data_IF_946361986288
#
_entry.id   IF_946361986288
#
_cell.length_a   1.000
_cell.length_b   1.000
_cell.length_c   1.000
_cell.angle_alpha   90.00
_cell.angle_beta   90.00
_cell.angle_gamma   90.00
#
_symmetry.space_group_name_H-M   'P 1'
#
loop_
_entity.id
_entity.type
_entity.pdbx_description
1 polymer ?
#
# COMPACT_ATOMS: atom_id res chain seq x y z
N UNK A 1 11.98 -18.61 11.56
CA UNK A 1 12.45 -19.32 10.98
C UNK A 1 11.98 -19.37 9.59
N UNK A 2 12.73 -19.72 7.99
CA UNK A 2 11.77 -20.32 7.03
C UNK A 2 10.55 -20.42 6.74
N UNK A 3 10.15 -20.67 7.68
CA UNK A 3 8.49 -20.71 7.69
C UNK A 3 7.72 -19.50 8.01
N UNK A 4 8.07 -18.81 8.47
CA UNK A 4 8.25 -17.68 9.03
C UNK A 4 7.98 -16.33 8.00
N UNK A 5 8.74 -16.98 6.15
CA UNK A 5 8.68 -16.14 5.16
C UNK A 5 7.97 -16.37 4.66
N UNK A 6 7.45 -15.13 4.49
CA UNK A 6 6.04 -14.47 3.03
C UNK A 6 6.70 -13.78 2.52
N UNK A 7 7.76 -13.46 1.72
CA UNK A 7 8.17 -12.66 0.81
C UNK A 7 7.41 -12.52 -0.77
N UNK A 8 7.33 -11.30 -1.29
CA UNK A 8 6.60 -11.08 -2.27
C UNK A 8 7.81 -10.40 -2.90
N UNK A 9 8.27 -11.31 -4.49
CA UNK A 9 9.55 -10.73 -5.45
C UNK A 9 9.24 -10.46 -6.67
N UNK A 10 9.38 -9.54 -7.19
CA UNK A 10 8.93 -9.33 -8.45
C UNK A 10 10.57 -8.42 -9.25
N UNK A 11 10.24 -8.62 -10.22
CA UNK A 11 11.56 -8.15 -11.16
C UNK A 11 10.99 -6.84 -12.14
N UNK A 12 11.16 -5.58 -12.27
CA UNK A 12 11.03 -4.89 -13.25
C UNK A 12 11.20 -4.39 -14.47
N UNK A 13 12.78 -5.02 -14.40
CA UNK A 13 13.75 -5.18 -15.18
C UNK A 13 13.19 -6.13 -16.34
N UNK A 14 12.74 -6.80 -16.32
CA UNK A 14 11.74 -8.23 -17.33
C UNK A 14 10.63 -7.24 -18.44
N UNK A 15 10.65 -6.19 -17.72
CA UNK A 15 9.20 -5.62 -18.59
C UNK A 15 10.09 -4.16 -19.32
N UNK A 16 11.16 -4.03 -18.45
CA UNK A 16 11.34 -2.61 -18.98
C UNK A 16 13.07 -2.13 -18.42
N UNK A 17 13.59 -2.93 -19.69
CA UNK A 17 15.11 -2.93 -19.56
C UNK A 17 16.13 -1.58 -19.08
N UNK A 18 14.97 -0.46 -18.95
CA UNK A 18 16.33 0.78 -18.74
C UNK A 18 16.45 0.76 -16.88
N UNK A 19 15.92 -0.43 -16.35
CA UNK A 19 15.69 -0.33 -14.83
C UNK A 19 17.32 -1.25 -14.20
N UNK A 20 18.12 -1.67 -15.31
CA UNK A 20 19.05 -2.46 -15.27
C UNK A 20 20.07 -2.43 -16.44
N UNK A 21 21.57 -2.29 -15.87
CA UNK A 21 22.34 -2.55 -16.83
C UNK A 21 21.89 -3.73 -17.97
N UNK A 22 22.49 -3.59 -19.15
CA UNK A 22 22.66 -4.71 -20.16
C UNK A 22 23.10 -5.97 -19.85
N UNK A 23 22.44 -7.21 -19.65
CA UNK A 23 22.33 -8.24 -19.28
C UNK A 23 22.26 -8.30 -17.86
N UNK A 24 21.74 -7.50 -17.26
CA UNK A 24 21.36 -7.68 -15.61
C UNK A 24 19.84 -7.46 -15.43
N UNK A 25 19.20 -7.61 -14.24
CA UNK A 25 18.53 -7.34 -13.56
C UNK A 25 18.32 -6.76 -12.27
N UNK A 26 16.84 -6.30 -12.01
CA UNK A 26 16.84 -5.74 -10.44
C UNK A 26 15.88 -6.16 -10.35
N UNK A 27 15.82 -6.85 -8.91
CA UNK A 27 14.56 -7.29 -8.36
C UNK A 27 14.37 -7.40 -7.03
N UNK A 28 12.99 -6.70 -6.74
CA UNK A 28 12.72 -6.08 -5.28
C UNK A 28 12.07 -7.13 -4.51
N UNK A 29 12.00 -6.90 -3.32
CA UNK A 29 11.53 -8.17 -2.19
C UNK A 29 10.56 -7.00 -1.38
N UNK A 30 9.97 -7.56 -0.97
CA UNK A 30 8.93 -6.78 0.57
C UNK A 30 8.72 -7.93 1.50
N UNK A 31 8.72 -7.68 2.55
CA UNK A 31 7.94 -8.54 3.65
C UNK A 31 7.39 -7.81 4.54
N UNK A 32 6.53 -8.28 5.36
CA UNK A 32 5.77 -7.74 6.64
C UNK A 32 6.40 -7.86 7.39
N UNK A 33 6.43 -6.82 8.25
CA UNK A 33 7.98 -6.85 9.44
C UNK A 33 7.35 -5.84 10.44
N UNK A 34 7.73 -5.75 11.31
CA UNK A 34 7.25 -5.42 12.91
C UNK A 34 7.20 -3.76 13.03
N UNK A 35 6.93 -2.80 13.75
CA UNK A 35 6.73 -1.29 13.71
C UNK A 35 8.60 -1.08 13.90
N UNK A 36 9.00 0.20 13.40
CA UNK A 36 10.38 0.46 13.43
C UNK A 36 10.96 0.58 15.11
N UNK A 37 9.42 1.40 15.85
CA UNK A 37 9.86 1.17 17.73
C UNK A 37 10.27 -0.47 18.05
N UNK A 38 10.04 -1.77 17.44
CA UNK A 38 10.13 -3.10 17.61
C UNK A 38 11.47 -3.33 18.56
N UNK A 39 12.55 -2.77 17.80
CA UNK A 39 14.14 -2.45 17.72
C UNK A 39 14.68 -1.18 17.85
N UNK A 40 15.45 -1.58 18.53
CA UNK A 40 16.31 -0.35 18.28
C UNK A 40 17.57 -0.32 16.56
N UNK A 41 17.87 0.96 16.69
CA UNK A 41 18.69 1.13 15.38
C UNK A 41 19.85 0.42 14.83
N UNK A 42 20.53 -0.63 16.47
CA UNK A 42 21.69 -0.93 16.22
C UNK A 42 21.20 -2.44 16.16
N UNK A 43 20.05 -2.81 16.19
CA UNK A 43 19.03 -4.05 16.15
C UNK A 43 18.44 -4.14 14.81
N UNK A 44 17.97 -2.81 14.01
CA UNK A 44 17.46 -2.84 12.44
C UNK A 44 18.61 -2.94 11.69
N UNK A 45 19.95 -2.02 12.24
CA UNK A 45 20.92 -2.59 11.23
C UNK A 45 21.89 -3.83 11.21
N UNK A 46 21.54 -5.14 11.85
CA UNK A 46 21.67 -6.24 12.08
C UNK A 46 20.78 -6.92 11.32
N UNK A 47 19.35 -6.72 11.64
CA UNK A 47 18.25 -7.54 10.94
C UNK A 47 17.84 -7.12 9.49
N UNK A 48 18.10 -6.25 9.08
CA UNK A 48 18.17 -5.97 7.58
C UNK A 48 19.15 -6.60 6.85
N UNK A 49 20.32 -6.71 7.00
CA UNK A 49 21.43 -7.75 6.77
C UNK A 49 21.31 -9.36 7.08
N UNK A 50 20.64 -9.92 8.16
CA UNK A 50 20.42 -11.30 8.71
C UNK A 50 19.31 -11.46 7.71
N UNK A 51 18.32 -10.76 7.36
CA UNK A 51 17.20 -10.99 6.32
C UNK A 51 17.53 -11.23 5.26
N UNK A 52 18.38 -10.55 4.87
CA UNK A 52 18.69 -10.60 3.15
C UNK A 52 19.40 -11.91 2.99
N UNK A 53 20.39 -12.53 4.12
CA UNK A 53 21.39 -13.60 4.20
C UNK A 53 19.94 -14.99 4.07
N UNK A 54 19.37 -14.68 5.06
CA UNK A 54 17.76 -15.88 4.85
C UNK A 54 16.57 -15.93 3.47
N UNK A 55 16.57 -14.26 3.29
CA UNK A 55 15.52 -14.42 2.31
C UNK A 55 16.52 -14.99 0.93
N UNK A 56 17.89 -15.43 0.60
CA UNK A 56 18.63 -15.63 -0.10
C UNK A 56 18.50 -17.49 -0.49
N UNK A 57 18.46 -17.35 1.02
CA UNK A 57 18.17 -18.62 0.90
C UNK A 57 17.59 -19.65 1.30
N UNK A 58 15.94 -19.07 1.37
CA UNK A 58 14.77 -19.21 0.64
C UNK A 58 14.35 -19.20 -0.57
N UNK A 59 14.91 -18.06 -1.36
CA UNK A 59 14.56 -18.00 -2.45
C UNK A 59 15.49 -19.08 -3.79
N UNK A 60 16.40 -19.72 -3.13
CA UNK A 60 17.49 -20.25 -3.75
C UNK A 60 16.89 -21.81 -3.81
N UNK A 61 15.98 -22.13 -2.81
CA UNK A 61 15.15 -23.34 -2.86
C UNK A 61 14.14 -23.17 -4.21
N UNK A 62 13.79 -22.22 -4.97
CA UNK A 62 12.92 -21.93 -6.10
C UNK A 62 13.53 -21.40 -7.23
N UNK A 63 14.56 -20.80 -7.07
CA UNK A 63 15.64 -20.14 -7.99
C UNK A 63 17.21 -21.00 -7.72
N UNK A 64 17.77 -21.98 -8.22
CA UNK A 64 18.96 -22.29 -7.65
C UNK A 64 20.09 -21.85 -7.74
N UNK A 65 19.92 -21.60 -8.82
CA UNK A 65 21.31 -20.22 -9.37
C UNK A 65 21.12 -19.15 -8.52
N UNK A 66 20.21 -18.66 -7.85
CA UNK A 66 20.20 -17.37 -6.84
C UNK A 66 20.81 -17.75 -5.75
N UNK A 67 21.91 -16.82 -5.87
CA UNK A 67 22.85 -16.98 -4.85
C UNK A 67 23.99 -15.94 -4.64
N UNK A 68 24.51 -15.49 -3.30
CA UNK A 68 25.32 -14.72 -3.29
C UNK A 68 26.72 -14.19 -4.62
N UNK A 69 26.90 -15.43 -5.12
CA UNK A 69 28.12 -15.11 -6.39
C UNK A 69 27.29 -14.37 -7.77
N UNK A 70 26.05 -14.91 -7.73
CA UNK A 70 25.37 -14.12 -9.02
C UNK A 70 24.66 -12.60 -8.31
N UNK A 71 24.52 -11.97 -7.08
CA UNK A 71 24.48 -10.92 -7.14
C UNK A 71 25.38 -9.84 -6.83
N UNK A 72 25.30 -8.88 -7.28
CA UNK A 72 26.22 -7.53 -7.93
C UNK A 72 26.11 -6.82 -6.80
N UNK A 73 24.74 -6.60 -5.80
CA UNK A 73 24.44 -5.43 -5.18
C UNK A 73 23.26 -5.95 -4.34
N UNK A 74 23.03 -5.00 -3.35
CA UNK A 74 21.77 -5.41 -2.38
C UNK A 74 21.76 -4.43 -1.74
N UNK A 75 20.50 -3.67 -1.98
CA UNK A 75 19.87 -2.86 -1.14
C UNK A 75 19.47 -3.01 -0.21
N UNK A 76 19.94 -2.81 1.70
CA UNK A 76 18.64 -3.32 2.56
C UNK A 76 17.88 -2.17 3.56
N UNK A 77 16.32 -2.41 3.32
CA UNK A 77 15.46 -1.49 4.03
C UNK A 77 15.16 -1.97 4.83
N UNK A 78 14.76 -1.32 6.33
CA UNK A 78 13.97 -1.61 7.28
C UNK A 78 12.98 -0.73 7.39
N UNK A 79 12.35 -0.81 8.31
CA UNK A 79 11.23 0.20 8.88
C UNK A 79 11.57 1.19 9.69
N UNK A 80 12.96 0.87 10.30
CA UNK A 80 13.63 1.91 10.78
C UNK A 80 13.85 3.00 9.50
N UNK A 81 14.59 2.63 8.39
CA UNK A 81 15.14 3.84 7.34
C UNK A 81 13.84 4.03 6.56
N UNK A 82 12.88 3.24 7.21
CA UNK A 82 11.54 4.60 6.59
C UNK A 82 11.42 5.62 7.00
N UNK A 83 11.94 5.65 8.44
CA UNK A 83 11.85 6.64 9.66
C UNK A 83 12.60 8.14 8.81
N UNK A 84 13.28 7.61 7.77
CA UNK A 84 14.07 8.79 7.22
C UNK A 84 13.02 10.18 6.45
N UNK A 85 11.93 9.19 5.98
CA UNK A 85 10.65 10.22 5.51
C UNK A 85 9.88 10.50 6.71
N UNK A 86 9.56 11.53 6.99
CA UNK A 86 8.42 12.30 8.19
C UNK A 86 6.88 11.45 8.21
N UNK A 87 6.70 11.54 6.72
CA UNK A 87 5.52 11.14 6.51
C UNK A 87 5.23 9.43 7.09
N UNK A 88 6.33 8.71 7.87
CA UNK A 88 5.95 7.21 7.82
C UNK A 88 6.43 7.29 9.22
N UNK A 89 7.38 8.43 9.68
CA UNK A 89 7.42 8.61 11.42
C UNK A 89 5.73 8.68 12.05
N UNK A 90 6.08 8.07 13.27
CA UNK A 90 7.56 7.24 14.07
C UNK A 90 7.84 5.86 13.88
N UNK A 91 6.56 5.22 13.31
CA UNK A 91 6.36 3.34 13.31
C UNK A 91 6.84 2.88 11.75
N UNK A 92 7.35 3.63 11.04
CA UNK A 92 7.89 3.56 9.86
C UNK A 92 6.57 2.61 8.64
N UNK A 93 5.81 2.68 9.10
CA UNK A 93 4.28 1.94 8.40
C UNK A 93 3.82 2.64 7.05
N UNK A 94 4.31 2.23 5.80
CA UNK A 94 4.41 1.98 4.63
C UNK A 94 2.93 2.85 4.27
N UNK A 95 2.11 2.20 5.02
CA UNK A 95 0.31 2.11 4.76
C UNK A 95 0.22 3.42 5.09
N UNK A 96 0.83 4.10 6.70
CA UNK A 96 0.63 5.38 7.35
C UNK A 96 -0.16 5.30 8.35
N UNK A 97 -1.29 3.97 8.35
CA UNK A 97 -1.99 3.55 9.37
C UNK A 97 -2.22 2.10 9.67
N UNK A 98 -2.42 1.67 10.57
CA UNK A 98 -2.92 -0.25 10.85
C UNK A 98 -3.74 -0.54 9.30
N UNK A 99 -3.61 -1.62 9.48
CA UNK A 99 -4.93 -2.39 8.67
C UNK A 99 -5.59 -3.20 9.35
N UNK A 100 -6.35 -2.64 10.81
CA UNK A 100 -7.26 -3.15 11.73
C UNK A 100 -8.71 -3.21 11.01
N UNK A 101 -9.36 -3.61 11.14
CA UNK A 101 -10.80 -3.16 11.00
C UNK A 101 -11.68 -1.65 10.93
N UNK A 102 -10.90 -1.51 12.10
CA UNK A 102 -11.30 -0.06 12.26
C UNK A 102 -10.71 1.17 11.62
N UNK A 103 -9.57 0.74 10.94
CA UNK A 103 -8.74 1.49 10.28
C UNK A 103 -8.43 1.01 8.43
N UNK A 104 -9.69 0.37 8.39
CA UNK A 104 -9.70 -0.24 6.71
C UNK A 104 -11.09 -0.15 6.32
N UNK A 105 -10.90 -0.01 4.68
CA UNK A 105 -12.01 0.45 3.85
C UNK A 105 -12.40 1.49 4.49
N UNK A 106 -13.70 2.07 4.19
CA UNK A 106 -14.47 2.91 4.57
C UNK A 106 -14.07 4.05 5.99
N UNK A 107 -13.90 3.27 6.72
CA UNK A 107 -13.16 4.00 8.06
C UNK A 107 -12.07 4.20 8.21
N UNK A 108 -11.21 4.31 6.89
CA UNK A 108 -9.78 4.94 6.64
C UNK A 108 -9.76 6.77 6.68
N UNK A 109 -8.74 7.20 7.42
CA UNK A 109 -7.37 6.53 8.53
C UNK A 109 -8.37 5.89 9.98
N UNK A 110 -9.35 6.75 10.19
CA UNK A 110 -10.32 6.48 11.23
C UNK A 110 -12.28 7.50 10.80
N UNK A 111 -13.00 6.61 11.07
CA UNK A 111 -14.38 6.62 11.07
C UNK A 111 -14.66 8.24 10.80
N UNK A 112 -14.26 9.00 11.87
CA UNK A 112 -14.14 10.12 11.77
C UNK A 112 -13.80 11.18 11.00
N UNK A 113 -12.48 10.94 10.00
CA UNK A 113 -11.75 11.43 8.94
C UNK A 113 -12.16 10.83 8.00
N UNK A 114 -13.00 9.83 7.38
CA UNK A 114 -13.21 8.92 6.65
C UNK A 114 -13.93 9.66 5.31
N UNK A 115 -14.07 10.54 6.10
CA UNK A 115 -15.42 11.85 4.73
C UNK A 115 -14.55 12.89 4.38
N UNK A 116 -13.05 12.66 4.80
CA UNK A 116 -11.92 13.40 4.46
C UNK A 116 -12.07 15.01 5.11
N UNK A 117 -13.26 15.38 5.95
CA UNK A 117 -13.07 16.73 6.44
C UNK A 117 -12.43 16.65 7.92
N UNK A 118 -11.83 17.62 7.99
CA UNK A 118 -11.10 18.01 9.51
C UNK A 118 -12.19 19.04 10.39
N UNK A 119 -11.68 18.91 11.48
CA UNK A 119 -12.24 19.72 12.64
C UNK A 119 -12.17 21.22 12.31
N UNK A 120 -11.74 21.62 11.81
CA UNK A 120 -11.08 22.61 10.95
C UNK A 120 -12.09 23.19 9.47
N UNK A 121 -12.77 23.90 10.10
CA UNK A 121 -13.54 24.58 8.77
C UNK A 121 -12.92 24.67 7.65
N UNK A 122 -13.16 24.11 6.18
CA UNK A 122 -12.95 24.81 5.40
C UNK A 122 -11.67 23.71 4.93
N UNK A 123 -10.90 22.84 5.90
CA UNK A 123 -9.40 22.38 5.65
C UNK A 123 -10.52 20.79 5.71
N UNK A 124 -9.77 20.34 4.49
CA UNK A 124 -9.26 18.79 4.21
C UNK A 124 -8.53 17.65 4.26
N UNK A 125 -8.43 16.65 4.15
CA UNK A 125 -7.19 16.12 4.48
C UNK A 125 -7.24 14.57 3.58
N UNK A 126 -6.43 14.13 2.60
CA UNK A 126 -6.52 12.80 1.82
C UNK A 126 -4.95 12.68 1.93
N UNK A 127 -5.08 11.27 0.87
CA UNK A 127 -3.31 10.98 0.94
C UNK A 127 -3.69 9.24 1.06
N UNK A 128 -2.66 8.48 0.52
CA UNK A 128 -2.33 7.31 1.31
C UNK A 128 -3.05 5.71 2.47
N UNK A 129 -3.25 7.28 3.02
CA UNK A 129 -3.96 6.62 4.49
C UNK A 129 -5.70 6.75 4.54
N UNK A 130 -6.25 7.30 3.54
CA UNK A 130 -7.80 7.16 3.10
C UNK A 130 -7.98 5.96 2.17
N UNK A 131 -9.36 5.94 1.92
CA UNK A 131 -9.69 4.57 0.76
C UNK A 131 -9.17 4.57 -0.28
N UNK A 132 -8.86 4.39 -1.31
CA UNK A 132 -8.35 2.89 -1.14
C UNK A 132 -7.28 2.19 -0.32
N UNK A 133 -6.83 2.73 0.60
CA UNK A 133 -5.47 2.81 1.08
C UNK A 133 -4.21 3.07 0.41
N UNK A 134 -2.96 2.73 0.90
CA UNK A 134 -1.54 2.77 0.23
C UNK A 134 -1.54 2.19 -0.91
N UNK A 135 -1.99 3.11 -2.15
CA UNK A 135 -1.53 2.63 -3.50
C UNK A 135 -0.98 4.06 -4.45
N UNK A 136 -1.00 3.99 -5.38
CA UNK A 136 -0.31 4.83 -5.93
C UNK A 136 -1.38 5.30 -7.16
N UNK A 137 -2.26 6.41 -6.90
CA UNK A 137 -3.31 6.55 -7.70
C UNK A 137 -4.45 7.82 -6.93
N UNK A 138 -5.26 8.66 -7.93
CA UNK A 138 -6.14 9.77 -7.75
C UNK A 138 -7.13 9.36 -7.06
N UNK A 139 -7.40 8.31 -6.54
CA UNK A 139 -9.01 7.83 -6.14
C UNK A 139 -8.99 8.19 -4.44
N UNK A 140 -8.52 8.65 -3.46
CA UNK A 140 -8.52 9.19 -2.39
C UNK A 140 -8.53 10.84 -2.86
N UNK A 141 -8.00 11.16 -3.97
CA UNK A 141 -7.83 12.53 -4.16
C UNK A 141 -9.24 12.81 -5.21
N UNK A 142 -9.74 11.87 -5.58
CA UNK A 142 -11.00 12.19 -6.18
C UNK A 142 -12.12 12.20 -5.44
N UNK A 143 -12.15 11.11 -4.80
CA UNK A 143 -12.91 11.36 -3.36
C UNK A 143 -12.88 12.41 -2.27
N UNK A 144 -12.38 13.09 -2.44
CA UNK A 144 -11.92 14.35 -1.40
C UNK A 144 -12.60 15.65 -1.93
N UNK A 145 -12.25 15.34 -3.11
CA UNK A 145 -12.71 16.62 -4.03
C UNK A 145 -13.95 16.37 -4.35
N UNK A 146 -14.48 14.90 -4.53
CA UNK A 146 -16.29 15.76 -4.05
C UNK A 146 -16.95 15.83 -3.03
N UNK A 147 -16.10 15.46 -2.06
CA UNK A 147 -16.53 16.40 -0.76
C UNK A 147 -16.34 17.84 -0.73
N UNK A 148 -15.68 18.39 -0.96
CA UNK A 148 -15.10 19.89 -1.49
C UNK A 148 -15.84 19.88 -2.31
N UNK A 149 -16.23 19.93 -3.05
CA UNK A 149 -17.07 20.26 -4.34
C UNK A 149 -18.60 20.49 -4.04
N UNK A 150 -19.11 19.34 -3.33
CA UNK A 150 -20.23 19.10 -2.71
C UNK A 150 -20.13 20.84 -1.45
N UNK A 151 -19.15 20.67 -0.50
CA UNK A 151 -19.50 21.69 0.62
C UNK A 151 -19.13 23.38 0.36
N UNK A 152 -18.13 23.42 -1.06
CA UNK A 152 -17.99 24.93 -1.31
C UNK A 152 -19.20 24.84 -2.19
N UNK A 153 -19.89 24.03 -3.15
CA UNK A 153 -20.94 24.27 -4.72
C UNK A 153 -19.65 24.83 -5.58
N UNK A 154 -18.71 23.88 -5.69
CA UNK A 154 -17.90 23.89 -7.04
C UNK A 154 -18.57 23.09 -8.02
N UNK A 155 -17.88 23.26 -9.42
CA UNK A 155 -18.05 22.51 -10.18
C UNK A 155 -18.20 20.81 -10.43
N UNK A 156 -18.90 19.92 -10.83
CA UNK A 156 -19.04 18.40 -10.31
C UNK A 156 -19.00 17.85 -11.96
N UNK A 157 -17.94 17.93 -12.54
CA UNK A 157 -17.79 17.31 -13.99
C UNK A 157 -18.48 16.25 -13.97
N UNK A 158 -18.79 15.40 -12.93
CA UNK A 158 -19.52 14.03 -13.08
C UNK A 158 -20.94 13.89 -13.07
N UNK A 159 -21.61 15.40 -12.94
CA UNK A 159 -22.95 15.38 -12.97
C UNK A 159 -23.15 16.30 -14.34
N UNK A 160 -21.87 16.33 -15.18
CA UNK A 160 -21.77 16.72 -16.90
C UNK A 160 -22.71 15.85 -17.32
N UNK A 161 -23.49 16.29 -18.53
CA UNK A 161 -23.73 15.22 -19.79
C UNK A 161 -22.62 14.77 -20.58
N UNK A 162 -22.36 13.40 -20.56
CA UNK A 162 -21.83 12.57 -21.44
C UNK A 162 -20.31 12.38 -20.55
N UNK A 163 -20.02 12.88 -18.91
CA UNK A 163 -19.53 12.86 -18.18
C UNK A 163 -19.49 12.22 -16.96
N UNK A 164 -20.32 11.65 -16.77
CA UNK A 164 -21.44 10.85 -16.17
C UNK A 164 -20.32 9.53 -15.90
N UNK A 165 -20.10 9.47 -14.45
CA UNK A 165 -18.97 8.04 -13.84
C UNK A 165 -19.69 6.93 -14.19
N UNK A 166 -18.72 6.17 -15.19
CA UNK A 166 -19.39 4.89 -15.26
C UNK A 166 -19.68 3.99 -14.22
N UNK A 167 -20.41 3.22 -14.04
CA UNK A 167 -21.50 2.53 -12.58
C UNK A 167 -20.59 2.18 -12.14
N UNK A 168 -19.77 2.55 -11.07
CA UNK A 168 -18.85 2.52 -9.68
C UNK A 168 -18.63 1.14 -9.12
N UNK A 169 -17.19 0.27 -9.40
CA UNK A 169 -17.20 -0.56 -8.28
C UNK A 169 -18.16 -0.89 -7.39
N UNK A 170 -18.39 0.25 -6.71
CA UNK A 170 -18.88 0.12 -5.12
C UNK A 170 -20.84 -0.32 -5.63
N UNK A 171 -21.00 0.74 -6.76
CA UNK A 171 -22.21 -0.16 -7.21
C UNK A 171 -22.87 -0.92 -7.38
N UNK A 172 -21.32 -1.69 -8.17
CA UNK A 172 -22.10 -3.05 -9.09
C UNK A 172 -21.65 -4.21 -7.79
N UNK A 173 -20.82 -3.63 -7.50
CA UNK A 173 -20.64 -4.94 -5.84
C UNK A 173 -21.64 -4.75 -4.68
N UNK A 174 -22.52 -4.00 -4.85
CA UNK A 174 -23.61 -3.87 -4.16
C UNK A 174 -24.85 -3.96 -4.63
N UNK A 175 -24.59 -4.05 -6.11
CA UNK A 175 -25.56 -4.83 -6.76
C UNK A 175 -25.45 -6.23 -6.48
N UNK A 176 -24.37 -6.52 -6.58
CA UNK A 176 -24.05 -8.14 -6.44
C UNK A 176 -24.48 -8.75 -5.25
N UNK A 177 -23.97 -7.89 -4.50
CA UNK A 177 -24.11 -8.48 -2.80
C UNK A 177 -25.65 -8.64 -2.63
N UNK A 178 -26.69 -7.43 -3.17
CA UNK A 178 -27.93 -7.59 -2.92
C UNK A 178 -28.49 -8.63 -3.94
N UNK A 179 -28.46 -9.06 -4.97
CA UNK A 179 -28.33 -10.26 -5.99
C UNK A 179 -28.13 -11.24 -5.14
N UNK A 180 -27.02 -11.47 -4.77
CA UNK A 180 -26.63 -12.52 -3.68
C UNK A 180 -27.49 -12.57 -2.59
N UNK A 181 -27.45 -11.96 -2.05
CA UNK A 181 -28.89 -12.02 -0.70
C UNK A 181 -30.45 -12.22 -1.22
N UNK A 182 -30.80 -11.96 -2.18
CA UNK A 182 -32.07 -12.05 -2.52
C UNK A 182 -32.18 -13.91 -3.38
N UNK A 183 -30.69 -14.32 -3.92
CA UNK A 183 -30.66 -15.41 -4.74
C UNK A 183 -30.66 -16.80 -3.30
N UNK A 184 -29.48 -16.13 -2.29
CA UNK A 184 -29.62 -17.31 -1.00
C UNK A 184 -30.08 -16.12 0.35
N UNK A 185 -31.17 -16.69 0.77
CA UNK A 185 -31.92 -15.97 1.86
C UNK A 185 -31.24 -16.78 2.71
N UNK A 186 -30.57 -16.01 3.96
CA UNK A 186 -30.25 -17.12 5.33
C UNK A 186 -31.38 -17.15 6.11
N UNK A 187 -31.19 -18.80 5.82
CA UNK A 187 -32.24 -19.51 6.61
C UNK A 187 -32.15 -18.99 8.30
#
# INVERSE_FOLDING_TARGET
PPEDFCPTVWCHSMYDPSYAPPGKHVANNEQVGPAASAHTEKEWLKIKRWYAEELIKVWAKHAPNMNWDNIIGCDYNSPYDNLRMKNLAPHGAMSGGDRTPYQSFENRPTPELANHRTPIKNLYCTGGQWWVGTNVGGTESYSCYRIIATDLGLGKPWEEPGKEEPDSLVQQYRFTFKKMQETFPRT
#
